data_IF_141316771494
#
_entry.id   IF_141316771494
#
_cell.length_a   1.000
_cell.length_b   1.000
_cell.length_c   1.000
_cell.angle_alpha   90.00
_cell.angle_beta   90.00
_cell.angle_gamma   90.00
#
_symmetry.space_group_name_H-M   'P 1'
#
loop_
_entity.id
_entity.type
_entity.pdbx_description
1 polymer ?
#
# COMPACT_ATOMS: atom_id res chain seq x y z
N UNK A 1 4.77 -30.00 -85.89
CA UNK A 1 5.97 -31.04 -85.90
C UNK A 1 6.11 -31.40 -84.31
N UNK A 2 5.79 -32.84 -84.34
CA UNK A 2 6.28 -33.09 -83.02
C UNK A 2 7.10 -33.73 -82.61
N UNK A 3 7.57 -33.23 -81.13
CA UNK A 3 8.59 -34.10 -80.22
C UNK A 3 7.97 -34.66 -78.96
N UNK A 4 8.32 -35.79 -78.47
CA UNK A 4 7.97 -36.59 -77.52
C UNK A 4 8.65 -36.01 -76.15
N UNK A 5 8.08 -35.56 -75.09
CA UNK A 5 7.65 -36.83 -73.75
C UNK A 5 9.06 -36.87 -72.66
N UNK A 6 8.89 -36.83 -71.44
CA UNK A 6 9.50 -37.17 -70.66
C UNK A 6 8.79 -37.45 -69.51
N UNK A 7 8.33 -38.47 -68.75
CA UNK A 7 7.58 -38.37 -67.63
C UNK A 7 8.72 -38.82 -66.07
N UNK A 8 7.95 -38.14 -65.41
CA UNK A 8 8.35 -38.25 -63.64
C UNK A 8 7.15 -37.52 -63.10
N UNK A 9 7.12 -39.16 -62.21
CA UNK A 9 6.35 -39.16 -60.87
C UNK A 9 7.17 -39.14 -59.74
N UNK A 10 6.89 -38.19 -58.93
CA UNK A 10 7.33 -37.73 -57.70
C UNK A 10 6.67 -37.04 -56.71
N UNK A 11 6.02 -37.84 -55.48
CA UNK A 11 5.16 -37.40 -54.72
C UNK A 11 6.12 -36.58 -53.72
N UNK A 12 5.73 -35.59 -53.38
CA UNK A 12 6.13 -34.62 -51.82
C UNK A 12 5.23 -34.51 -50.97
N UNK A 13 5.07 -34.82 -49.86
CA UNK A 13 4.65 -34.28 -48.91
C UNK A 13 3.62 -33.15 -48.71
N UNK A 14 2.53 -32.90 -48.24
CA UNK A 14 2.05 -31.94 -47.76
C UNK A 14 2.09 -31.69 -46.53
N UNK A 15 2.99 -30.75 -46.06
CA UNK A 15 3.34 -30.21 -44.98
C UNK A 15 2.17 -29.48 -43.58
N UNK A 16 1.19 -29.94 -43.05
CA UNK A 16 0.56 -29.10 -42.34
C UNK A 16 1.45 -28.50 -41.33
N UNK A 17 1.17 -27.18 -41.18
CA UNK A 17 1.84 -26.47 -40.22
C UNK A 17 0.85 -26.15 -39.30
N UNK A 18 0.48 -26.49 -38.15
CA UNK A 18 -0.30 -26.19 -37.34
C UNK A 18 0.78 -24.87 -36.42
N UNK A 19 -0.11 -23.73 -36.72
CA UNK A 19 0.35 -22.48 -36.29
C UNK A 19 -0.10 -22.69 -34.88
N UNK A 20 0.31 -22.94 -33.80
CA UNK A 20 0.16 -22.67 -32.45
C UNK A 20 0.59 -21.07 -32.24
N UNK A 21 -0.85 -20.59 -31.60
CA UNK A 21 -1.23 -19.32 -31.25
C UNK A 21 -0.53 -18.93 -29.75
N UNK A 22 0.81 -18.60 -30.08
CA UNK A 22 1.76 -18.30 -28.70
C UNK A 22 0.73 -17.06 -28.35
N UNK A 23 0.20 -17.40 -27.35
CA UNK A 23 -0.86 -15.71 -26.46
C UNK A 23 0.28 -15.57 -25.80
N UNK A 24 1.14 -14.54 -26.24
CA UNK A 24 1.97 -13.73 -25.53
C UNK A 24 0.89 -12.80 -23.91
N UNK A 25 0.84 -13.26 -22.78
CA UNK A 25 0.75 -12.94 -21.54
C UNK A 25 1.48 -11.63 -21.64
N UNK A 26 0.48 -10.59 -20.65
CA UNK A 26 1.22 -9.51 -20.55
C UNK A 26 1.93 -9.70 -19.03
N UNK A 27 3.58 -9.83 -19.34
CA UNK A 27 3.84 -9.47 -18.07
C UNK A 27 3.68 -8.36 -17.26
N UNK A 28 2.89 -8.28 -16.33
CA UNK A 28 2.19 -7.22 -15.50
C UNK A 28 2.99 -6.83 -14.42
N UNK A 29 4.11 -5.82 -14.69
CA UNK A 29 5.41 -5.51 -13.62
C UNK A 29 4.99 -5.25 -12.32
N UNK A 30 4.34 -5.96 -11.73
CA UNK A 30 3.68 -5.80 -10.23
C UNK A 30 4.43 -4.61 -9.50
N UNK A 31 6.11 -4.34 -10.16
CA UNK A 31 6.76 -3.90 -9.40
C UNK A 31 6.67 -2.37 -9.80
N UNK A 32 6.25 -2.02 -11.15
CA UNK A 32 6.28 -0.74 -11.47
C UNK A 32 4.59 0.35 -10.49
N UNK A 33 3.63 -0.79 -10.43
CA UNK A 33 2.50 -0.53 -10.35
C UNK A 33 2.83 -0.23 -8.38
N UNK A 34 3.58 -1.20 -7.62
CA UNK A 34 3.55 -1.19 -6.47
C UNK A 34 4.75 -0.39 -5.69
N UNK A 35 5.34 0.75 -6.38
CA UNK A 35 6.19 1.48 -6.12
C UNK A 35 5.88 2.68 -5.31
N UNK A 36 6.48 2.99 -4.06
CA UNK A 36 5.98 4.03 -3.31
C UNK A 36 7.59 4.72 -2.59
N UNK A 37 8.03 5.49 -3.22
CA UNK A 37 9.22 5.99 -3.54
C UNK A 37 9.61 7.66 -3.35
N UNK A 38 10.19 8.43 -2.80
CA UNK A 38 9.86 9.63 -2.34
C UNK A 38 9.88 10.23 -1.32
N UNK A 39 9.81 11.20 -1.07
CA UNK A 39 9.81 12.17 -0.25
C UNK A 39 7.94 12.49 -0.48
N UNK A 40 7.13 12.08 1.09
CA UNK A 40 5.80 12.52 0.79
C UNK A 40 5.42 13.21 2.32
N UNK A 41 4.36 14.66 1.50
CA UNK A 41 3.70 14.97 2.34
C UNK A 41 2.46 14.17 3.62
N UNK A 42 2.72 13.87 4.80
CA UNK A 42 1.62 12.53 4.89
C UNK A 42 1.09 13.43 5.77
N UNK A 43 0.09 13.24 6.15
CA UNK A 43 -1.27 13.89 6.79
C UNK A 43 -1.82 12.61 7.80
N UNK A 44 -2.04 12.77 8.51
CA UNK A 44 -3.31 12.07 9.42
C UNK A 44 -4.02 13.05 9.90
N UNK A 45 -5.48 12.87 9.49
CA UNK A 45 -6.48 13.62 9.75
C UNK A 45 -6.97 13.64 11.03
N UNK A 46 -6.40 13.56 12.11
CA UNK A 46 -6.82 13.39 13.40
C UNK A 46 -8.17 14.22 13.92
N UNK A 47 -8.29 15.47 13.16
CA UNK A 47 -9.85 16.45 12.95
C UNK A 47 -10.30 15.88 12.51
N UNK A 48 -10.01 15.09 11.57
CA UNK A 48 -11.44 14.55 11.33
C UNK A 48 -12.12 13.10 11.48
N UNK A 49 -11.38 12.78 12.44
CA UNK A 49 -11.63 11.16 13.50
C UNK A 49 -13.13 11.20 13.34
N UNK A 50 -13.27 9.60 13.47
CA UNK A 50 -14.73 9.30 14.09
C UNK A 50 -14.56 8.01 14.35
N UNK A 51 -15.97 7.39 14.71
CA UNK A 51 -15.36 6.02 15.44
C UNK A 51 -16.73 5.71 16.59
N UNK A 52 -16.71 4.96 17.28
CA UNK A 52 -17.72 4.62 18.60
C UNK A 52 -16.47 4.89 20.11
N UNK A 53 -15.62 5.19 19.87
CA UNK A 53 -14.72 5.52 20.67
C UNK A 53 -14.85 7.13 21.41
N UNK A 54 -15.12 7.38 22.42
CA UNK A 54 -15.04 8.76 22.67
C UNK A 54 -13.61 9.40 22.00
N UNK A 55 -12.40 8.82 22.39
CA UNK A 55 -11.50 9.08 21.77
C UNK A 55 -12.04 9.67 20.45
N UNK A 56 -12.87 9.20 19.79
CA UNK A 56 -13.08 9.85 18.44
C UNK A 56 -14.07 11.13 18.43
N UNK A 57 -14.29 11.50 19.20
CA UNK A 57 -15.00 12.63 19.60
C UNK A 57 -13.78 13.95 20.40
N UNK A 58 -12.91 13.46 20.74
CA UNK A 58 -12.02 14.22 21.61
C UNK A 58 -11.38 15.17 19.96
N UNK A 59 -11.58 16.65 20.53
CA UNK A 59 -10.87 17.89 19.39
C UNK A 59 -8.99 17.33 19.53
N UNK A 60 -8.78 17.29 18.09
CA UNK A 60 -7.25 16.87 17.59
C UNK A 60 -6.57 17.67 16.63
N UNK A 61 -5.22 18.10 16.32
CA UNK A 61 -5.13 18.38 15.40
C UNK A 61 -4.74 17.35 14.36
N UNK A 62 -4.72 18.10 13.09
CA UNK A 62 -3.92 17.36 12.12
C UNK A 62 -2.59 17.17 12.33
N UNK A 63 -2.51 15.88 11.92
CA UNK A 63 -0.44 15.69 12.15
C UNK A 63 -0.09 15.35 10.74
N UNK A 64 0.91 15.97 10.71
CA UNK A 64 1.58 16.55 9.32
C UNK A 64 3.36 16.18 9.85
N UNK A 65 3.69 15.11 8.19
CA UNK A 65 4.95 14.97 8.12
C UNK A 65 5.38 14.90 7.12
N UNK A 66 6.62 15.58 6.36
CA UNK A 66 7.32 15.26 5.42
C UNK A 66 8.43 13.79 5.77
N UNK A 67 8.14 12.76 4.79
CA UNK A 67 8.83 11.59 5.14
C UNK A 67 9.57 11.19 4.04
N UNK A 68 10.20 10.51 3.98
CA UNK A 68 11.20 9.71 2.60
C UNK A 68 10.49 8.10 2.95
N UNK A 69 10.28 7.78 1.86
CA UNK A 69 10.11 6.21 1.59
C UNK A 69 10.65 5.72 0.49
N UNK A 70 11.04 4.23 0.76
CA UNK A 70 11.97 3.50 -0.40
C UNK A 70 11.17 1.78 -0.17
N UNK A 71 10.77 1.73 -1.43
CA UNK A 71 9.90 0.50 -1.38
C UNK A 71 10.77 -0.72 -2.18
N UNK A 72 11.03 -1.74 -1.77
CA UNK A 72 12.00 -2.87 -2.09
C UNK A 72 10.92 -4.56 -2.80
N UNK A 73 10.91 -4.78 -3.82
CA UNK A 73 10.01 -5.44 -4.58
C UNK A 73 10.92 -7.14 -4.41
N UNK A 74 10.84 -8.15 -3.58
CA UNK A 74 11.77 -9.54 -3.47
C UNK A 74 10.69 -10.37 -3.36
N UNK A 75 11.25 -11.13 -4.25
CA UNK A 75 10.19 -12.69 -3.96
C UNK A 75 9.06 -12.55 -3.99
N UNK A 76 7.68 -11.95 -5.23
CA UNK A 76 7.01 -11.21 -4.56
C UNK A 76 6.08 -10.91 -3.53
N UNK A 77 6.96 -10.43 -2.89
CA UNK A 77 6.37 -9.63 -1.70
C UNK A 77 6.93 -7.73 -1.99
N UNK A 78 6.31 -6.92 -2.46
CA UNK A 78 6.23 -5.38 -1.74
C UNK A 78 6.78 -5.13 -0.83
N UNK A 79 7.66 -4.47 -0.10
CA UNK A 79 7.23 -3.48 1.23
C UNK A 79 8.09 -1.88 1.17
N UNK A 80 7.44 -1.21 1.50
CA UNK A 80 7.63 -0.07 1.50
C UNK A 80 8.09 0.61 2.69
N UNK A 81 8.85 0.93 3.20
CA UNK A 81 9.91 1.74 4.64
C UNK A 81 9.93 2.99 4.69
N UNK A 82 9.31 3.68 5.66
CA UNK A 82 9.81 5.02 6.07
C UNK A 82 11.43 5.24 5.98
N UNK A 83 11.79 5.53 5.74
CA UNK A 83 13.58 6.43 5.92
C UNK A 83 13.18 7.21 7.17
N UNK A 84 14.72 6.83 8.24
CA UNK A 84 14.51 7.31 9.23
C UNK A 84 13.49 7.89 10.17
N UNK A 85 12.62 6.99 10.59
CA UNK A 85 10.94 7.02 10.68
C UNK A 85 11.18 8.19 12.45
N UNK A 86 9.85 8.94 12.52
CA UNK A 86 10.04 9.79 13.60
C UNK A 86 9.64 8.53 14.63
N UNK A 87 10.48 9.45 16.41
CA UNK A 87 10.27 8.64 17.39
C UNK A 87 9.23 8.45 17.68
N UNK A 88 8.90 6.96 18.23
CA UNK A 88 7.51 6.83 18.56
C UNK A 88 6.88 7.26 19.43
N UNK A 89 5.34 7.57 19.35
CA UNK A 89 4.94 8.14 20.47
C UNK A 89 4.77 7.87 22.15
N UNK A 90 5.29 6.31 22.33
CA UNK A 90 5.69 5.56 23.49
C UNK A 90 5.91 4.54 22.81
N UNK A 91 6.60 3.73 24.00
CA UNK A 91 7.35 2.84 23.87
C UNK A 91 6.58 0.98 23.36
N UNK A 92 5.56 1.48 23.45
CA UNK A 92 4.66 -0.06 22.75
C UNK A 92 4.72 0.01 21.54
N UNK A 93 5.02 1.11 20.23
CA UNK A 93 4.70 1.46 19.56
C UNK A 93 6.25 0.58 18.31
N UNK A 94 5.90 0.15 17.47
CA UNK A 94 7.36 -0.16 17.18
C UNK A 94 7.61 0.85 15.96
N UNK A 95 9.41 0.63 16.45
CA UNK A 95 10.29 1.99 15.85
C UNK A 95 10.23 2.33 14.22
N UNK A 96 10.15 0.65 13.78
CA UNK A 96 10.13 1.25 11.97
C UNK A 96 8.17 1.20 11.41
N UNK A 97 8.52 1.45 10.50
CA UNK A 97 6.95 2.08 9.71
C UNK A 97 7.21 1.80 8.11
N UNK A 98 7.07 0.43 8.36
CA UNK A 98 6.22 -0.34 6.82
C UNK A 98 5.29 -1.26 6.55
N UNK A 99 5.06 -0.66 5.27
CA UNK A 99 3.79 -1.37 4.61
C UNK A 99 4.09 -2.13 3.81
N UNK A 100 3.16 -3.16 3.20
CA UNK A 100 3.08 -4.53 2.75
C UNK A 100 2.47 -4.17 1.69
N UNK A 101 2.58 -4.53 0.28
CA UNK A 101 1.63 -4.28 -0.90
C UNK A 101 0.77 -5.54 -0.78
N UNK A 102 -0.62 -5.33 -0.79
CA UNK A 102 -1.76 -6.38 -0.55
C UNK A 102 -1.49 -6.73 -2.24
N UNK A 103 -1.45 -5.97 -3.73
CA UNK A 103 -2.29 -6.05 -4.92
C UNK A 103 -3.07 -4.75 -5.44
N UNK A 104 -3.76 -4.45 -4.52
CA UNK A 104 -3.72 -2.59 -4.55
C UNK A 104 -3.99 -1.85 -3.55
N UNK A 105 -3.35 -2.04 -2.15
CA UNK A 105 -3.02 -0.79 -1.10
C UNK A 105 -1.92 -1.25 -0.81
N UNK A 106 -1.39 -0.42 0.12
CA UNK A 106 -0.23 -0.38 1.24
C UNK A 106 -0.67 -0.55 2.43
N UNK A 107 -0.26 -1.42 3.45
CA UNK A 107 -0.87 -2.22 4.20
C UNK A 107 -0.09 -1.88 5.77
N UNK A 108 -0.27 -1.14 6.75
CA UNK A 108 0.71 -1.57 7.59
C UNK A 108 -0.56 -1.84 8.72
N UNK A 109 0.24 -3.19 9.40
CA UNK A 109 -0.66 -3.31 11.10
C UNK A 109 0.34 -2.90 12.34
N UNK A 110 -0.32 -2.84 13.40
CA UNK A 110 0.18 -2.77 14.45
C UNK A 110 -0.57 -3.23 16.14
N UNK A 111 0.51 -4.00 17.05
CA UNK A 111 -0.28 -3.57 18.38
C UNK A 111 0.33 -2.68 18.97
N UNK A 112 -0.29 -2.05 20.23
CA UNK A 112 0.39 -0.87 20.35
C UNK A 112 -0.87 -0.79 22.01
N UNK A 113 -0.25 0.44 22.64
CA UNK A 113 -0.76 0.96 23.96
C UNK A 113 -1.79 2.12 23.10
N UNK A 114 -3.08 2.42 23.05
CA UNK A 114 -3.80 3.53 22.89
C UNK A 114 -3.38 4.29 24.17
N UNK A 115 -3.31 5.72 23.92
CA UNK A 115 -3.36 6.62 25.06
C UNK A 115 -4.75 7.66 24.82
N UNK A 116 -5.46 7.25 26.17
CA UNK A 116 -6.57 7.85 26.34
C UNK A 116 -6.57 8.92 27.26
N UNK A 117 -6.65 10.30 26.69
CA UNK A 117 -7.22 10.97 27.32
C UNK A 117 -7.96 11.27 28.14
N UNK A 118 -8.37 11.44 28.96
CA UNK A 118 -9.35 11.24 30.47
C UNK A 118 -9.59 13.02 30.66
N UNK A 119 -10.91 12.91 31.02
CA UNK A 119 -11.16 14.99 31.11
C UNK A 119 -10.56 15.43 32.64
N UNK A 120 -9.86 14.70 33.36
CA UNK A 120 -9.18 15.56 34.56
C UNK A 120 -7.97 15.36 33.73
N UNK A 121 -7.62 15.22 32.73
CA UNK A 121 -6.04 15.44 31.91
C UNK A 121 -5.56 13.92 32.29
N UNK A 122 -5.75 13.29 32.74
CA UNK A 122 -4.89 12.07 33.16
C UNK A 122 -4.82 11.28 31.73
N UNK A 123 -3.26 10.14 31.65
CA UNK A 123 -3.69 8.87 30.31
C UNK A 123 -4.25 7.87 30.67
N UNK A 124 -4.98 6.94 30.17
CA UNK A 124 -5.03 5.96 30.84
C UNK A 124 -4.58 5.03 29.35
N UNK A 125 -3.34 4.10 29.80
CA UNK A 125 -3.15 3.40 28.21
C UNK A 125 -3.89 1.63 28.00
N UNK A 126 -4.47 1.94 26.68
CA UNK A 126 -5.78 0.60 26.67
C UNK A 126 -4.87 -0.02 25.40
N UNK A 127 -4.87 -1.30 25.67
CA UNK A 127 -4.45 -2.16 24.25
C UNK A 127 -4.74 -1.60 22.98
N UNK A 128 -4.47 -1.52 21.83
CA UNK A 128 -5.15 -1.60 20.81
C UNK A 128 -4.14 -2.27 19.40
N UNK A 129 -5.18 -2.27 18.60
CA UNK A 129 -4.32 -2.85 17.43
C UNK A 129 -5.13 -1.79 16.32
N UNK A 130 -3.85 -1.23 15.36
CA UNK A 130 -3.82 -0.57 14.41
C UNK A 130 -4.16 -0.92 12.94
N UNK A 131 -4.57 -0.69 11.98
CA UNK A 131 -4.47 -0.86 10.60
C UNK A 131 -4.82 0.18 9.79
N UNK A 132 -3.43 1.27 8.98
CA UNK A 132 -3.10 1.47 8.11
C UNK A 132 -3.01 1.18 6.96
N UNK A 133 -4.30 2.04 5.84
CA UNK A 133 -4.01 1.46 4.55
C UNK A 133 -3.90 2.90 3.44
N UNK A 134 -3.02 2.34 2.58
CA UNK A 134 -3.05 3.73 1.87
C UNK A 134 -3.03 2.82 0.40
N UNK A 135 -4.30 4.04 -0.38
CA UNK A 135 -4.20 3.13 -1.82
C UNK A 135 -3.97 4.27 -2.89
N UNK A 136 -2.69 3.99 -3.91
CA UNK A 136 -2.20 4.80 -4.77
C UNK A 136 -3.56 5.38 -5.68
N UNK A 137 -3.31 6.84 -5.71
CA UNK A 137 -4.39 7.09 -6.77
C UNK A 137 -3.54 7.77 -7.61
N UNK A 138 -4.63 9.11 -8.50
CA UNK A 138 -3.48 9.94 -9.82
C UNK A 138 -2.59 10.94 -8.92
N UNK A 139 -1.44 11.07 -9.96
CA UNK A 139 -0.17 11.81 -9.39
C UNK A 139 0.52 11.21 -8.68
N UNK A 140 0.51 10.40 -8.40
CA UNK A 140 0.96 9.52 -7.12
C UNK A 140 0.46 10.34 -5.67
N UNK A 141 -0.47 10.32 -5.69
CA UNK A 141 -1.44 10.81 -4.03
C UNK A 141 -1.95 9.55 -3.90
N UNK A 142 -1.59 9.63 -2.52
CA UNK A 142 -2.36 8.12 -1.84
C UNK A 142 -3.14 8.31 -0.50
N UNK A 143 -4.48 7.80 -0.57
CA UNK A 143 -5.35 8.27 0.63
C UNK A 143 -5.73 7.03 0.92
N UNK A 144 -6.15 6.69 2.21
CA UNK A 144 -7.01 6.26 2.85
C UNK A 144 -7.31 6.21 3.85
N UNK A 145 -7.15 5.31 5.49
CA UNK A 145 -7.85 5.66 6.74
C UNK A 145 -6.33 5.11 7.57
N UNK A 146 -5.81 5.36 8.86
CA UNK A 146 -6.05 4.64 10.30
C UNK A 146 -6.96 4.51 11.25
N UNK A 147 -7.18 3.03 11.03
CA UNK A 147 -8.10 2.24 11.76
C UNK A 147 -7.30 2.22 13.05
N UNK A 148 -7.98 2.11 14.34
CA UNK A 148 -7.77 1.40 15.41
C UNK A 148 -9.09 0.87 16.38
N UNK A 149 -9.02 -0.53 16.55
CA UNK A 149 -9.52 -0.90 17.65
C UNK A 149 -8.82 -0.74 19.32
N UNK A 150 -9.44 0.01 19.83
CA UNK A 150 -8.87 -0.49 21.49
C UNK A 150 -10.09 -1.00 22.00
N UNK A 151 -9.42 -1.95 23.09
CA UNK A 151 -9.73 -3.30 23.50
C UNK A 151 -10.90 -3.14 24.35
N UNK A 152 -10.20 -2.12 25.74
CA UNK A 152 -10.90 -2.05 27.01
C UNK A 152 -10.62 -0.49 27.77
N UNK A 153 -11.09 -0.90 28.76
CA UNK A 153 -10.85 1.00 29.20
C UNK A 153 -11.76 2.13 29.04
N UNK A 154 -11.64 2.97 29.50
CA UNK A 154 -12.48 4.23 29.08
C UNK A 154 -12.75 4.51 27.39
N UNK A 155 -11.72 4.28 26.78
CA UNK A 155 -11.73 4.97 25.50
C UNK A 155 -12.04 3.63 24.47
N UNK A 156 -12.15 2.59 25.12
CA UNK A 156 -12.81 1.09 24.24
C UNK A 156 -13.86 1.46 23.06
N UNK A 157 -13.64 1.10 22.20
CA UNK A 157 -14.34 1.00 20.94
C UNK A 157 -13.05 0.87 19.42
N UNK A 158 -14.20 2.21 18.54
CA UNK A 158 -13.09 2.27 17.43
C UNK A 158 -12.81 3.75 17.28
N UNK A 159 -11.57 3.86 16.61
CA UNK A 159 -11.09 5.38 15.87
C UNK A 159 -10.70 5.13 14.64
N UNK A 160 -11.72 6.00 13.68
CA UNK A 160 -10.90 5.76 12.18
C UNK A 160 -10.34 6.91 12.05
N UNK A 161 -9.30 7.50 11.13
CA UNK A 161 -8.50 9.34 11.00
C UNK A 161 -8.65 8.80 9.06
N UNK A 162 -8.74 9.54 8.18
CA UNK A 162 -8.46 9.37 6.94
C UNK A 162 -6.52 9.65 7.04
N UNK A 163 -6.02 9.52 5.82
CA UNK A 163 -4.72 9.64 5.95
C UNK A 163 -4.75 10.15 4.57
N UNK A 164 -3.33 11.13 4.16
CA UNK A 164 -3.18 10.93 2.45
C UNK A 164 -1.60 11.06 2.27
N UNK A 165 -1.12 11.21 1.41
CA UNK A 165 0.19 10.86 1.47
C UNK A 165 0.33 11.93 -0.01
N UNK A 166 1.19 12.81 -0.25
CA UNK A 166 1.08 13.70 -1.40
C UNK A 166 2.62 13.90 -1.45
N UNK A 167 3.66 13.75 -3.23
CA UNK A 167 4.56 13.93 -3.17
C UNK A 167 5.02 15.77 -3.01
N UNK A 168 5.99 15.95 -2.26
CA UNK A 168 6.88 17.03 -2.11
C UNK A 168 6.91 17.78 -3.21
N UNK A 169 8.20 17.15 -4.19
CA UNK A 169 8.73 17.30 -5.72
C UNK A 169 7.03 16.65 -6.56
N UNK A 170 6.83 17.61 -7.27
CA UNK A 170 6.16 16.52 -8.66
C UNK A 170 7.11 14.94 -8.87
N UNK A 171 6.28 14.31 -10.05
CA UNK A 171 6.49 13.25 -10.07
C UNK A 171 7.82 13.06 -10.87
N UNK A 172 8.55 12.18 -10.34
CA UNK A 172 9.86 11.90 -11.13
C UNK A 172 9.83 11.24 -12.42
N UNK A 173 9.82 11.50 -13.07
CA UNK A 173 9.88 11.52 -14.73
C UNK A 173 10.94 10.26 -14.88
#
# INVERSE_FOLDING_TARGET
MFSMSVFGKTGLAAVAAIGVPLCVAPVAHAGEVASWNGEYLVVLEANAKSGTSVAASQPEFAHRSTVSFTSNCAAGVCVAAVDNPPVPKNESMPRTIEFTWNGSQWVREMTWKWDCLLPDGTIEYAPAKSITVYTPGQYGILTGVFHTDIASGTCAGNVDMPVSAKPVSGPVT
#
